data_IF_525531484889
#
_entry.id   IF_525531484889
#
_cell.length_a   1.000
_cell.length_b   1.000
_cell.length_c   1.000
_cell.angle_alpha   90.00
_cell.angle_beta   90.00
_cell.angle_gamma   90.00
#
_symmetry.space_group_name_H-M   'P 1'
#
loop_
_entity.id
_entity.type
_entity.pdbx_description
1 polymer ?
#
# COMPACT_ATOMS: atom_id res chain seq x y z
N UNK A 1 -7.51 37.89 -26.75
CA UNK A 1 -6.80 38.81 -28.02
C UNK A 1 -5.45 38.81 -28.77
N UNK A 2 -4.28 38.58 -27.81
CA UNK A 2 -2.61 37.84 -28.49
C UNK A 2 -2.52 36.75 -28.23
N UNK A 3 -3.85 35.95 -27.60
CA UNK A 3 -3.53 34.07 -27.94
C UNK A 3 -4.18 33.80 -29.40
N UNK A 4 -5.11 34.44 -29.82
CA UNK A 4 -5.60 34.23 -31.18
C UNK A 4 -4.47 34.29 -32.70
N UNK A 5 -4.01 35.81 -32.10
CA UNK A 5 -3.22 36.42 -32.46
C UNK A 5 -1.81 35.39 -32.79
N UNK A 6 -1.13 34.83 -31.82
CA UNK A 6 -0.43 33.68 -31.56
C UNK A 6 -0.37 32.54 -32.20
N UNK A 7 -1.60 31.74 -31.63
CA UNK A 7 -2.09 30.61 -32.87
C UNK A 7 -2.00 30.67 -33.79
N UNK A 8 -2.24 31.85 -34.22
CA UNK A 8 -2.50 32.19 -36.12
C UNK A 8 -0.87 32.51 -36.47
N UNK A 9 -0.20 32.90 -35.97
CA UNK A 9 1.43 33.25 -36.31
C UNK A 9 2.10 31.61 -36.26
N UNK A 10 1.66 30.77 -35.65
CA UNK A 10 2.52 29.54 -35.46
C UNK A 10 2.80 28.64 -36.48
N UNK A 11 3.66 29.26 -37.46
CA UNK A 11 3.95 28.36 -38.54
C UNK A 11 4.52 27.21 -38.58
N UNK A 12 5.30 26.95 -37.07
CA UNK A 12 5.69 25.59 -36.65
C UNK A 12 7.10 25.75 -36.09
N UNK A 13 6.90 27.40 -35.13
CA UNK A 13 7.27 27.76 -34.35
C UNK A 13 7.82 26.43 -32.68
N UNK A 14 6.18 26.06 -32.73
CA UNK A 14 5.76 25.19 -31.76
C UNK A 14 5.48 24.00 -32.36
N UNK A 15 5.51 22.84 -31.35
CA UNK A 15 5.22 21.88 -31.98
C UNK A 15 3.65 21.77 -32.19
N UNK A 16 2.95 22.39 -31.69
CA UNK A 16 1.48 22.26 -31.76
C UNK A 16 1.04 22.70 -33.22
N UNK A 17 2.00 23.54 -33.70
CA UNK A 17 1.71 24.32 -35.25
C UNK A 17 0.03 24.50 -35.30
N UNK A 18 -0.15 25.60 -34.23
CA UNK A 18 -1.07 26.36 -34.11
C UNK A 18 -2.29 26.69 -35.30
N UNK A 19 -1.09 27.24 -36.24
CA UNK A 19 -1.82 27.81 -37.45
C UNK A 19 -2.68 26.95 -38.56
N UNK A 20 -2.36 25.84 -38.58
CA UNK A 20 -2.86 24.44 -39.19
C UNK A 20 -4.25 23.96 -38.63
N UNK A 21 -5.23 23.96 -39.24
CA UNK A 21 -6.34 23.18 -38.99
C UNK A 21 -6.28 22.09 -38.90
N UNK A 22 -6.63 21.39 -37.22
CA UNK A 22 -6.67 20.30 -36.56
C UNK A 22 -5.45 18.95 -37.76
N UNK A 23 -4.52 18.58 -37.11
CA UNK A 23 -4.36 17.19 -37.48
C UNK A 23 -5.74 16.23 -36.48
N UNK A 24 -5.98 15.42 -37.71
CA UNK A 24 -6.58 14.67 -36.57
C UNK A 24 -6.02 13.60 -35.80
N UNK A 25 -6.37 14.40 -34.60
CA UNK A 25 -6.21 13.46 -33.73
C UNK A 25 -6.87 12.23 -33.63
N UNK A 26 -6.00 11.38 -33.85
CA UNK A 26 -6.10 9.80 -33.83
C UNK A 26 -5.88 9.91 -32.08
N UNK A 27 -7.42 9.68 -31.58
CA UNK A 27 -7.18 9.49 -30.24
C UNK A 27 -6.70 7.88 -30.76
N UNK A 28 -6.09 7.60 -30.55
CA UNK A 28 -5.33 6.21 -30.04
C UNK A 28 -6.10 6.34 -28.96
N UNK A 29 -7.27 4.81 -29.32
CA UNK A 29 -7.84 3.72 -28.48
C UNK A 29 -7.51 4.40 -26.91
N UNK A 30 -8.32 4.26 -26.12
CA UNK A 30 -8.13 5.23 -24.81
C UNK A 30 -7.81 3.28 -23.91
N UNK A 31 -8.15 2.14 -24.54
CA UNK A 31 -7.93 0.80 -24.39
C UNK A 31 -6.26 0.46 -24.68
N UNK A 32 -6.17 1.00 -25.87
CA UNK A 32 -4.49 1.10 -26.78
C UNK A 32 -3.28 1.73 -25.60
N UNK A 33 -3.85 2.93 -25.18
CA UNK A 33 -2.97 3.90 -23.75
C UNK A 33 -3.16 3.17 -23.04
N UNK A 34 -4.16 2.35 -22.25
CA UNK A 34 -3.92 1.84 -21.33
C UNK A 34 -3.48 0.65 -21.22
N UNK A 35 -2.88 -0.22 -22.30
CA UNK A 35 -2.66 -1.16 -22.68
C UNK A 35 -0.80 -1.08 -22.73
N UNK A 36 -0.74 0.18 -23.16
CA UNK A 36 1.10 0.69 -23.21
C UNK A 36 1.47 1.05 -21.48
N UNK A 37 0.40 1.54 -21.30
CA UNK A 37 0.59 2.42 -19.75
C UNK A 37 0.55 1.01 -18.58
N UNK A 38 0.02 -0.01 -18.72
CA UNK A 38 -0.04 -1.13 -18.05
C UNK A 38 1.52 -2.23 -18.42
N UNK A 39 2.02 -2.25 -19.67
CA UNK A 39 2.78 -2.89 -20.24
C UNK A 39 4.39 -2.13 -19.69
N UNK A 40 4.13 -1.22 -19.11
CA UNK A 40 5.53 0.14 -18.90
C UNK A 40 6.20 -0.72 -17.26
N UNK A 41 7.50 -0.99 -17.57
CA UNK A 41 7.99 -1.68 -16.73
C UNK A 41 7.94 -1.24 -15.12
N UNK A 42 7.43 0.34 -15.13
CA UNK A 42 7.76 0.57 -13.49
C UNK A 42 6.13 1.10 -13.15
N UNK A 43 5.77 1.88 -14.27
CA UNK A 43 3.95 2.13 -13.85
C UNK A 43 2.95 1.40 -14.16
N UNK A 44 3.39 -0.09 -14.36
CA UNK A 44 2.60 -1.31 -14.83
C UNK A 44 2.31 -2.24 -13.73
N UNK A 45 3.60 -1.80 -12.75
CA UNK A 45 4.00 -2.73 -11.26
C UNK A 45 2.41 -2.48 -10.59
N UNK A 46 2.41 -0.73 -10.34
CA UNK A 46 0.82 -0.75 -9.47
C UNK A 46 -0.83 -1.21 -9.73
N UNK A 47 -0.58 -1.32 -10.87
CA UNK A 47 -1.94 -1.69 -11.66
C UNK A 47 -1.85 -3.40 -11.57
N UNK A 48 -0.53 -4.00 -11.61
CA UNK A 48 -0.50 -5.63 -11.84
C UNK A 48 -0.93 -5.87 -10.12
N UNK A 49 -0.37 -5.53 -9.06
CA UNK A 49 -0.58 -5.49 -7.63
C UNK A 49 -2.00 -4.97 -7.17
N UNK A 50 -2.87 -4.03 -7.56
CA UNK A 50 -3.87 -3.97 -7.12
C UNK A 50 -5.13 -4.90 -8.35
N UNK A 51 -4.47 -5.77 -8.83
CA UNK A 51 -5.39 -6.59 -9.73
C UNK A 51 -4.70 -7.81 -9.58
N UNK A 52 -4.18 -8.15 -8.01
CA UNK A 52 -3.88 -9.48 -7.79
C UNK A 52 -5.12 -10.00 -7.24
N UNK A 53 -5.64 -10.86 -6.67
CA UNK A 53 -6.77 -11.68 -6.49
C UNK A 53 -6.66 -11.49 -4.81
N UNK A 54 -5.46 -11.25 -4.04
CA UNK A 54 -5.73 -11.09 -2.94
C UNK A 54 -5.55 -9.40 -2.37
N UNK A 55 -6.13 -8.51 -3.58
CA UNK A 55 -6.14 -7.21 -2.95
C UNK A 55 -7.13 -7.13 -3.21
N UNK A 56 -7.98 -6.36 -2.15
CA UNK A 56 -8.93 -5.68 -2.47
C UNK A 56 -8.88 -4.27 -2.71
N UNK A 57 -9.30 -3.93 -4.58
CA UNK A 57 -9.06 -2.91 -5.57
C UNK A 57 -9.83 -1.81 -4.79
N UNK A 58 -11.10 -2.28 -4.43
CA UNK A 58 -12.20 -1.19 -4.14
C UNK A 58 -11.59 -0.39 -3.03
N UNK A 59 -11.30 -1.44 -1.54
CA UNK A 59 -10.87 -0.45 -0.59
C UNK A 59 -10.00 -0.13 -0.49
N UNK A 60 -8.85 -0.62 -1.56
CA UNK A 60 -7.79 0.36 -1.87
C UNK A 60 -7.45 1.62 -2.49
N UNK A 61 -8.58 1.80 -3.02
CA UNK A 61 -8.76 2.94 -3.59
C UNK A 61 -9.35 4.03 -2.99
N UNK A 62 -10.65 3.55 -2.32
CA UNK A 62 -10.99 4.60 -1.11
C UNK A 62 -10.76 5.51 -1.00
N UNK A 63 -9.73 5.90 -0.70
CA UNK A 63 -9.01 7.14 -0.11
C UNK A 63 -8.71 8.51 -1.13
N UNK A 64 -8.98 7.91 -2.33
CA UNK A 64 -9.54 8.84 -4.09
C UNK A 64 -10.49 9.73 -3.57
N UNK A 65 -11.26 8.70 -2.98
CA UNK A 65 -12.70 9.65 -3.53
C UNK A 65 -13.21 9.97 -1.94
N UNK A 66 -12.80 9.50 -1.05
CA UNK A 66 -13.51 9.75 0.60
C UNK A 66 -12.44 10.71 1.47
N UNK A 67 -11.30 10.79 1.33
CA UNK A 67 -10.27 11.58 1.87
C UNK A 67 -10.25 13.13 0.62
N UNK A 68 -10.52 14.09 1.05
CA UNK A 68 -10.76 15.44 1.00
C UNK A 68 -8.89 15.97 1.40
N UNK A 69 -7.81 15.63 0.52
CA UNK A 69 -6.77 15.61 0.46
C UNK A 69 -6.42 17.02 -1.12
N UNK A 70 -5.69 17.57 -0.77
CA UNK A 70 -5.03 18.72 -1.99
C UNK A 70 -4.45 18.06 -3.65
N UNK A 71 -5.22 18.19 -4.33
CA UNK A 71 -4.87 17.73 -5.61
C UNK A 71 -3.44 17.66 -5.59
N UNK A 72 -2.08 18.14 -5.01
CA UNK A 72 -0.95 17.98 -5.25
C UNK A 72 -0.44 16.90 -4.39
N UNK A 73 -1.13 16.65 -3.60
CA UNK A 73 -0.69 15.69 -2.26
C UNK A 73 -1.40 14.71 -2.44
N UNK A 74 -2.41 14.14 -3.52
CA UNK A 74 -2.87 12.86 -4.03
C UNK A 74 -1.43 12.70 -5.19
N UNK A 75 -1.39 13.62 -6.59
CA UNK A 75 -0.43 13.07 -7.14
C UNK A 75 1.12 13.14 -6.91
N UNK A 76 1.74 13.60 -5.47
CA UNK A 76 2.49 12.92 -4.89
C UNK A 76 2.74 11.77 -4.33
N UNK A 77 1.55 11.33 -3.70
CA UNK A 77 1.48 10.06 -3.22
C UNK A 77 1.35 8.88 -4.67
N UNK A 78 0.48 9.09 -5.58
CA UNK A 78 0.49 8.73 -7.03
C UNK A 78 1.74 8.49 -7.44
N UNK A 79 2.61 9.40 -7.14
CA UNK A 79 3.76 9.90 -7.85
C UNK A 79 5.03 8.27 -7.27
N UNK A 80 5.02 8.24 -5.67
CA UNK A 80 5.54 7.55 -5.29
C UNK A 80 4.85 5.95 -5.41
N UNK A 81 3.57 5.78 -5.49
CA UNK A 81 2.90 4.53 -5.55
C UNK A 81 3.85 4.07 -6.77
N UNK A 82 3.69 4.85 -8.40
CA UNK A 82 4.62 4.29 -9.38
C UNK A 82 6.09 4.04 -9.42
N UNK A 83 6.65 4.44 -8.32
CA UNK A 83 7.97 4.79 -8.17
C UNK A 83 8.64 5.32 -8.81
N UNK A 84 7.69 6.78 -9.34
CA UNK A 84 8.51 7.83 -10.13
C UNK A 84 9.34 8.97 -9.04
N UNK A 85 9.78 8.27 -8.28
CA UNK A 85 10.58 9.94 -7.45
C UNK A 85 11.89 8.96 -7.39
N UNK A 86 13.03 10.01 -7.45
CA UNK A 86 14.06 10.22 -7.46
C UNK A 86 14.92 9.05 -6.46
N UNK A 87 15.32 8.40 -7.13
CA UNK A 87 16.38 7.38 -5.92
C UNK A 87 17.76 6.84 -6.89
N UNK A 88 18.83 6.58 -6.29
CA UNK A 88 19.97 6.14 -6.75
C UNK A 88 19.64 5.02 -8.12
N UNK A 89 18.66 3.62 -7.40
CA UNK A 89 18.11 3.08 -8.45
C UNK A 89 17.47 3.19 -9.85
N UNK A 90 16.64 4.81 -9.30
CA UNK A 90 16.30 4.85 -10.50
C UNK A 90 17.12 6.03 -11.40
N UNK A 91 18.39 6.26 -11.20
CA UNK A 91 19.36 7.08 -11.75
C UNK A 91 19.70 6.17 -12.59
N UNK A 92 20.09 5.22 -11.30
CA UNK A 92 21.28 4.24 -12.30
C UNK A 92 20.53 3.17 -13.35
N UNK A 93 19.48 2.44 -12.68
CA UNK A 93 18.79 1.76 -13.60
C UNK A 93 17.73 2.55 -15.46
N UNK A 94 17.14 3.89 -14.39
CA UNK A 94 16.40 4.09 -15.29
C UNK A 94 16.78 5.48 -16.36
N UNK A 95 17.54 5.98 -16.04
CA UNK A 95 18.51 7.12 -16.34
C UNK A 95 19.94 7.08 -16.74
N UNK A 96 19.96 5.78 -16.83
CA UNK A 96 21.41 5.10 -16.96
C UNK A 96 22.32 5.93 -16.91
N UNK A 97 22.50 6.37 -15.89
CA UNK A 97 23.72 7.20 -14.98
C UNK A 97 24.71 6.52 -14.37
N UNK A 98 25.94 6.93 -14.70
CA UNK A 98 26.75 5.98 -14.02
C UNK A 98 27.28 6.85 -11.90
N UNK A 99 26.32 6.27 -11.52
CA UNK A 99 25.99 6.39 -9.65
C UNK A 99 25.58 4.98 -8.92
N UNK A 100 26.12 5.01 -8.51
CA UNK A 100 26.43 3.70 -7.04
C UNK A 100 24.81 3.79 -6.20
N UNK A 101 24.30 3.18 -6.51
CA UNK A 101 23.26 2.54 -6.26
C UNK A 101 23.12 1.66 -4.94
N UNK A 102 23.03 2.53 -3.71
CA UNK A 102 22.85 2.47 -2.19
C UNK A 102 22.39 3.74 -1.12
N UNK A 103 21.22 3.04 -0.35
CA UNK A 103 20.88 4.13 0.64
C UNK A 103 21.44 4.74 1.07
N UNK A 104 21.95 6.11 1.38
CA UNK A 104 22.85 6.60 2.47
C UNK A 104 22.95 6.38 3.40
N UNK A 105 21.91 6.56 3.75
CA UNK A 105 21.40 6.45 5.62
C UNK A 105 22.48 5.04 6.10
N UNK A 106 21.94 3.84 5.02
CA UNK A 106 21.93 2.29 5.83
C UNK A 106 22.99 1.13 5.33
N UNK A 107 23.47 1.81 3.97
CA UNK A 107 24.89 1.46 2.81
C UNK A 107 23.99 0.54 2.28
N UNK A 108 22.95 0.44 2.01
CA UNK A 108 22.65 -1.10 1.60
C UNK A 108 22.24 -1.10 -0.08
N UNK A 109 22.63 -1.70 -0.53
CA UNK A 109 21.95 -1.72 -2.23
C UNK A 109 20.76 -1.81 -2.75
N UNK A 110 20.45 -0.97 -3.54
CA UNK A 110 19.16 -0.98 -4.01
C UNK A 110 18.27 -0.05 -3.47
N UNK A 111 18.22 1.18 -3.78
CA UNK A 111 17.46 2.29 -3.26
C UNK A 111 16.26 2.31 -3.85
N UNK A 112 15.18 1.41 -3.67
CA UNK A 112 13.92 1.49 -4.33
C UNK A 112 13.33 2.00 -3.15
N UNK A 113 12.14 2.21 -3.67
CA UNK A 113 11.13 3.36 -2.63
C UNK A 113 10.86 2.09 -2.12
N UNK A 114 10.16 0.99 -2.51
CA UNK A 114 9.74 -0.34 -1.74
C UNK A 114 11.06 -0.40 -0.35
N UNK A 115 12.51 -0.59 -0.31
CA UNK A 115 13.36 -0.80 0.21
C UNK A 115 13.18 0.31 1.28
N UNK A 116 13.08 1.97 1.18
CA UNK A 116 13.32 2.66 1.86
C UNK A 116 12.18 3.01 2.90
N UNK A 117 10.93 2.38 1.96
CA UNK A 117 9.36 2.80 3.08
C UNK A 117 9.27 1.06 3.98
N UNK A 118 9.63 0.41 3.93
CA UNK A 118 9.27 -0.97 4.20
C UNK A 118 10.77 -1.77 4.79
N UNK A 119 11.99 -1.94 3.99
CA UNK A 119 12.88 -2.22 3.82
C UNK A 119 14.33 -2.01 4.97
N UNK A 120 14.33 -0.74 4.92
CA UNK A 120 15.49 0.12 5.58
C UNK A 120 15.22 0.40 6.75
N UNK A 121 15.87 -1.05 7.56
CA UNK A 121 16.12 -0.55 9.10
C UNK A 121 16.14 0.87 9.95
N UNK A 122 16.81 1.95 9.60
CA UNK A 122 16.82 2.99 10.12
C UNK A 122 15.35 3.87 9.88
N UNK A 123 14.66 4.01 8.87
CA UNK A 123 13.45 3.86 8.77
C UNK A 123 12.31 3.51 8.65
N UNK A 124 12.16 1.99 8.78
CA UNK A 124 10.70 0.74 8.59
C UNK A 124 10.59 0.62 10.16
N UNK A 125 11.57 0.76 11.01
CA UNK A 125 11.27 0.36 12.58
C UNK A 125 10.23 1.05 13.20
N UNK A 126 10.08 1.72 13.45
CA UNK A 126 9.53 3.02 14.05
C UNK A 126 8.21 3.10 13.25
N UNK A 127 8.56 3.76 12.14
CA UNK A 127 7.61 3.72 10.88
C UNK A 127 6.56 2.62 10.73
N UNK A 128 6.92 1.37 10.61
CA UNK A 128 6.63 0.01 11.05
C UNK A 128 5.41 -0.09 12.04
N UNK A 129 6.19 0.16 13.05
CA UNK A 129 5.54 0.09 14.45
C UNK A 129 4.30 1.20 14.85
N UNK A 130 4.52 2.33 14.10
CA UNK A 130 3.36 3.14 14.58
C UNK A 130 2.61 3.42 13.84
N UNK A 131 2.67 2.75 12.37
CA UNK A 131 1.19 2.14 11.72
C UNK A 131 0.65 0.88 12.03
N UNK A 132 1.27 -0.06 12.41
CA UNK A 132 1.05 -1.38 13.07
C UNK A 132 -0.42 -0.84 14.15
N UNK A 133 0.60 -0.42 15.09
CA UNK A 133 -0.53 0.24 16.71
C UNK A 133 -1.37 1.12 16.18
N UNK A 134 -1.63 1.88 15.15
CA UNK A 134 -2.47 3.04 14.80
C UNK A 134 -3.61 2.04 13.83
N UNK A 135 -3.45 0.98 12.79
CA UNK A 135 -4.34 0.05 12.21
C UNK A 135 -4.91 -0.81 13.28
N UNK A 136 -4.09 -1.64 14.27
CA UNK A 136 -4.81 -2.28 15.50
C UNK A 136 -5.64 -1.12 16.31
N UNK A 137 -5.61 -0.27 16.47
CA UNK A 137 -6.38 0.56 17.80
C UNK A 137 -7.82 1.30 16.83
N UNK A 138 -7.49 1.19 15.16
CA UNK A 138 -8.78 1.43 14.35
C UNK A 138 -9.92 0.22 14.72
N UNK A 139 -8.81 -0.81 14.34
CA UNK A 139 -9.79 -2.00 14.27
C UNK A 139 -10.45 -2.16 15.55
N UNK A 140 -9.23 -2.29 16.40
CA UNK A 140 -10.25 -2.28 17.93
C UNK A 140 -11.41 -1.69 18.31
N UNK A 141 -11.30 -0.32 18.16
CA UNK A 141 -12.14 0.60 18.23
C UNK A 141 -13.03 0.11 17.51
N UNK A 142 -13.67 0.14 16.46
CA UNK A 142 -14.35 -0.46 15.67
C UNK A 142 -15.00 -1.88 15.74
N UNK A 143 -14.69 -2.78 15.93
CA UNK A 143 -14.91 -3.94 16.97
C UNK A 143 -16.08 -3.82 18.03
N UNK A 144 -15.02 -2.69 18.61
CA UNK A 144 -16.23 -2.00 20.23
C UNK A 144 -17.43 -1.54 20.02
N UNK A 145 -17.31 -0.70 18.59
CA UNK A 145 -18.33 -0.07 18.82
C UNK A 145 -19.39 -0.89 17.96
N UNK A 146 -18.82 -1.98 16.77
CA UNK A 146 -20.09 -2.92 16.14
C UNK A 146 -20.69 -4.03 17.13
N UNK A 147 -19.56 -4.12 18.12
CA UNK A 147 -20.03 -5.74 18.97
C UNK A 147 -20.82 -4.89 20.14
N UNK A 148 -20.72 -3.69 20.59
CA UNK A 148 -21.39 -3.04 21.91
C UNK A 148 -20.84 -3.34 23.32
N UNK A 149 -20.36 -4.59 23.62
CA UNK A 149 -19.37 -5.37 24.46
C UNK A 149 -19.88 -5.79 25.83
N UNK A 150 -21.54 -6.31 25.32
CA UNK A 150 -22.21 -6.80 27.18
C UNK A 150 -22.10 -7.71 26.90
N UNK A 151 -22.28 -8.90 26.38
CA UNK A 151 -21.87 -10.44 26.54
C UNK A 151 -20.45 -10.67 25.94
N UNK A 152 -19.45 -9.73 25.16
CA UNK A 152 -18.63 -10.12 24.19
C UNK A 152 -17.48 -9.35 24.92
N UNK A 153 -16.35 -10.35 24.81
CA UNK A 153 -15.01 -9.58 25.46
C UNK A 153 -14.06 -9.19 23.82
N UNK A 154 -13.37 -8.23 24.88
CA UNK A 154 -12.55 -7.87 23.26
C UNK A 154 -11.31 -7.64 24.36
N UNK A 155 -10.38 -7.99 24.47
CA UNK A 155 -8.78 -7.85 25.04
C UNK A 155 -7.84 -7.49 23.71
N UNK A 156 -6.79 -6.22 24.50
CA UNK A 156 -5.74 -5.91 23.56
C UNK A 156 -4.53 -6.54 23.77
N UNK A 157 -3.74 -6.73 23.13
CA UNK A 157 -2.25 -6.94 23.69
C UNK A 157 -2.00 -7.41 25.04
N UNK A 158 -3.06 -8.19 25.35
CA UNK A 158 -3.09 -9.47 26.47
C UNK A 158 -2.33 -10.61 26.06
N UNK A 159 -1.67 -11.23 27.14
CA UNK A 159 -1.45 -12.60 27.66
C UNK A 159 -2.38 -13.60 27.59
N UNK A 160 -2.70 -14.48 26.51
CA UNK A 160 -4.08 -15.59 27.06
C UNK A 160 -2.81 -16.93 28.18
N UNK A 161 -3.92 -17.25 28.76
CA UNK A 161 -3.64 -18.27 30.12
C UNK A 161 -4.24 -19.49 29.03
N UNK A 162 -3.39 -20.22 28.85
CA UNK A 162 -3.44 -21.62 28.41
C UNK A 162 -3.49 -22.45 29.46
N UNK A 163 -3.90 -23.83 29.12
CA UNK A 163 -4.16 -24.84 29.78
C UNK A 163 -2.74 -25.79 29.58
N UNK A 164 -2.23 -26.13 28.25
CA UNK A 164 -1.28 -26.10 27.57
C UNK A 164 0.12 -25.16 27.28
N UNK A 165 1.10 -25.61 27.03
CA UNK A 165 2.80 -24.63 26.70
C UNK A 165 2.40 -24.58 25.44
N UNK A 166 2.33 -23.03 24.80
CA UNK A 166 2.11 -22.88 23.74
C UNK A 166 3.11 -21.62 23.55
N UNK A 167 3.87 -21.12 22.46
CA UNK A 167 4.85 -20.81 22.04
C UNK A 167 4.62 -19.16 21.60
N UNK A 168 3.01 -18.79 21.26
CA UNK A 168 2.87 -17.55 20.61
C UNK A 168 1.36 -17.46 22.03
N UNK A 169 1.24 -16.58 22.69
CA UNK A 169 0.00 -16.61 23.30
C UNK A 169 -0.65 -14.99 23.50
N UNK A 170 0.04 -13.95 23.52
CA UNK A 170 -0.13 -12.92 22.84
C UNK A 170 -0.25 -12.55 21.46
N UNK A 171 -1.86 -12.39 21.20
CA UNK A 171 -2.23 -11.59 19.89
C UNK A 171 -1.91 -9.97 19.82
N UNK A 172 -2.66 -9.15 18.81
CA UNK A 172 -2.34 -8.18 19.27
C UNK A 172 -4.10 -7.84 19.43
N UNK A 173 -5.31 -9.01 19.22
CA UNK A 173 -6.46 -8.90 19.43
C UNK A 173 -6.99 -9.82 19.55
N UNK A 174 -7.74 -9.92 21.07
CA UNK A 174 -8.47 -11.21 21.03
C UNK A 174 -10.21 -11.02 21.27
N UNK A 175 -10.94 -11.93 20.15
CA UNK A 175 -12.66 -11.10 20.78
C UNK A 175 -12.72 -12.25 21.29
N UNK A 176 -13.72 -12.76 22.51
CA UNK A 176 -14.65 -13.48 22.49
C UNK A 176 -16.03 -13.60 22.49
N UNK A 177 -16.61 -14.11 21.90
CA UNK A 177 -18.10 -14.07 22.27
C UNK A 177 -18.85 -15.26 23.37
N UNK A 178 -19.43 -14.69 24.23
CA UNK A 178 -19.70 -15.89 25.29
C UNK A 178 -21.20 -16.36 24.99
N UNK A 179 -21.79 -16.25 24.07
CA UNK A 179 -23.06 -16.60 23.88
C UNK A 179 -22.62 -17.43 22.83
N UNK A 180 -21.79 -17.36 21.64
CA UNK A 180 -21.49 -18.57 20.53
C UNK A 180 -20.29 -19.25 21.18
N UNK A 181 -19.86 -18.92 22.28
CA UNK A 181 -18.40 -19.74 22.56
C UNK A 181 -17.58 -19.56 21.16
N UNK A 182 -17.36 -18.82 21.03
CA UNK A 182 -15.90 -18.46 19.93
C UNK A 182 -14.98 -17.60 20.24
N UNK A 183 -14.28 -17.56 20.07
CA UNK A 183 -12.83 -16.65 20.16
C UNK A 183 -12.51 -16.58 18.89
N UNK A 184 -12.16 -15.46 18.54
CA UNK A 184 -11.18 -15.31 17.25
C UNK A 184 -10.14 -14.27 17.39
N UNK A 185 -8.70 -14.66 17.10
CA UNK A 185 -7.42 -13.90 17.39
C UNK A 185 -7.60 -13.64 16.17
N UNK A 186 -7.10 -11.77 16.49
CA UNK A 186 -6.48 -11.19 15.12
C UNK A 186 -5.47 -10.41 15.54
N UNK A 187 -4.50 -11.06 14.28
CA UNK A 187 -3.07 -10.60 14.23
C UNK A 187 -2.98 -9.79 12.83
N UNK A 188 -2.38 -8.24 13.19
CA UNK A 188 -2.39 -7.31 12.17
C UNK A 188 -0.90 -7.03 11.83
N UNK A 189 -0.91 -6.97 10.56
CA UNK A 189 0.04 -7.01 9.55
C UNK A 189 0.32 -5.40 8.78
N UNK A 190 1.25 -4.94 8.63
CA UNK A 190 1.45 -4.10 7.45
C UNK A 190 2.77 -4.44 6.65
N UNK A 191 2.73 -5.43 5.75
CA UNK A 191 3.83 -5.93 4.92
C UNK A 191 3.74 -4.96 3.47
N UNK A 192 4.87 -5.24 2.94
CA UNK A 192 4.62 -4.56 0.98
C UNK A 192 3.80 -6.11 0.45
N UNK A 193 3.39 -5.38 0.03
CA UNK A 193 2.05 -5.88 -1.43
C UNK A 193 2.78 -6.96 -1.89
N UNK A 194 4.11 -7.37 -2.19
CA UNK A 194 4.85 -8.72 -2.11
C UNK A 194 5.00 -9.50 -1.17
N UNK A 195 4.64 -9.31 0.16
CA UNK A 195 5.10 -10.22 1.11
C UNK A 195 3.89 -10.68 1.85
N UNK A 196 2.33 -9.81 0.95
CA UNK A 196 1.71 -10.41 1.99
C UNK A 196 0.85 -11.69 2.21
N UNK A 197 0.84 -12.95 0.84
CA UNK A 197 1.02 -13.69 1.46
C UNK A 197 1.40 -14.42 2.31
N UNK A 198 2.64 -13.99 1.94
CA UNK A 198 4.12 -15.12 3.21
C UNK A 198 3.58 -14.57 4.69
N UNK A 199 3.28 -13.64 4.95
CA UNK A 199 3.02 -12.60 6.47
C UNK A 199 1.64 -13.25 6.63
N UNK A 200 1.08 -13.44 5.91
CA UNK A 200 -0.77 -13.63 6.55
C UNK A 200 -0.52 -15.75 6.59
N UNK A 201 0.47 -16.51 5.81
CA UNK A 201 0.47 -17.87 6.18
C UNK A 201 1.53 -17.99 7.37
N UNK A 202 2.44 -16.97 7.78
CA UNK A 202 3.55 -16.95 8.62
C UNK A 202 2.44 -16.67 9.97
N UNK A 203 1.76 -15.98 10.10
CA UNK A 203 1.12 -15.11 10.91
C UNK A 203 -0.34 -16.37 11.14
N UNK A 204 -0.85 -17.16 10.33
CA UNK A 204 -2.16 -18.18 10.54
C UNK A 204 -1.18 -19.18 11.46
N UNK A 205 -0.02 -19.48 10.92
CA UNK A 205 0.94 -20.74 11.35
C UNK A 205 1.11 -20.38 13.13
N UNK A 206 1.53 -19.18 13.60
CA UNK A 206 2.21 -18.82 14.50
C UNK A 206 1.09 -18.92 15.85
N UNK A 207 -0.18 -19.01 15.30
CA UNK A 207 -1.14 -18.59 16.24
C UNK A 207 -1.85 -19.71 15.91
N UNK A 208 -1.69 -20.95 15.52
CA UNK A 208 -2.19 -22.47 15.07
C UNK A 208 -2.78 -22.91 16.37
N UNK A 209 -1.86 -23.17 16.97
CA UNK A 209 -1.77 -23.87 18.50
C UNK A 209 -2.41 -23.19 19.30
N UNK A 210 -2.61 -21.81 19.50
CA UNK A 210 -3.15 -21.10 20.15
C UNK A 210 -4.78 -20.80 20.27
N UNK A 211 -5.09 -21.24 18.63
CA UNK A 211 -6.54 -21.07 18.01
C UNK A 211 -7.23 -22.10 18.72
N UNK A 212 -6.52 -23.52 19.18
CA UNK A 212 -6.95 -24.49 19.39
C UNK A 212 -7.45 -24.64 20.90
N UNK A 213 -6.40 -23.98 21.78
CA UNK A 213 -6.46 -23.53 23.06
C UNK A 213 -7.99 -22.69 23.45
N UNK A 214 -8.18 -21.84 22.54
CA UNK A 214 -9.40 -20.95 22.75
C UNK A 214 -10.16 -21.18 22.28
N UNK A 215 -10.22 -22.31 21.30
CA UNK A 215 -11.95 -22.79 21.06
C UNK A 215 -12.09 -23.92 22.29
N UNK A 216 -11.61 -23.63 23.45
CA UNK A 216 -11.65 -24.62 24.63
C UNK A 216 -12.46 -23.63 25.40
N UNK A 217 -12.59 -22.50 25.59
CA UNK A 217 -12.43 -21.41 26.28
C UNK A 217 -14.42 -21.05 26.24
#
# INVERSE_FOLDING_TARGET
PLLQVAARNDEGFTQLRLSKRERPVTLDDETEKQITWKNKVLHGKYPKILNSAIIDKEESLKWLNKVNLHPETEGFIIAIQDSIKHTFNYEKYILKQSVVDVVEKCASPNETIDYITAGCPVFSNNAYLCRHNQMAKLIHSQLALKHQLIEKLLYWDRLIVTDKTVDFIRPDILFIDKKSKCGKIIDIACPLSSNIEKTEMDKKRKYENLSIEVKLI
#
